data_IF_646325850124
#
_entry.id   IF_646325850124
#
_cell.length_a   1.000
_cell.length_b   1.000
_cell.length_c   1.000
_cell.angle_alpha   90.00
_cell.angle_beta   90.00
_cell.angle_gamma   90.00
#
_symmetry.space_group_name_H-M   'P 1'
#
loop_
_entity.id
_entity.type
_entity.pdbx_description
1 polymer ?
#
# COMPACT_ATOMS: atom_id res chain seq x y z
N UNK A 1 -24.07 30.25 13.97
CA UNK A 1 -22.76 30.76 13.88
C UNK A 1 -22.32 30.30 12.52
N UNK A 2 -22.20 30.82 11.32
CA UNK A 2 -21.63 30.29 10.40
C UNK A 2 -20.07 29.46 10.47
N UNK A 3 -19.39 28.43 10.29
CA UNK A 3 -17.97 28.05 10.31
C UNK A 3 -17.02 29.23 9.72
N UNK A 4 -16.34 29.73 10.77
CA UNK A 4 -15.29 30.27 9.32
C UNK A 4 -13.93 29.21 8.57
N UNK A 5 -13.46 30.08 8.01
CA UNK A 5 -12.72 29.29 6.63
C UNK A 5 -11.60 28.64 7.50
N UNK A 6 -10.74 28.82 8.50
CA UNK A 6 -10.23 27.69 9.22
C UNK A 6 -10.60 26.68 9.78
N UNK A 7 -11.72 26.77 10.36
CA UNK A 7 -12.70 25.32 11.09
C UNK A 7 -13.06 24.69 10.04
N UNK A 8 -13.14 24.99 8.93
CA UNK A 8 -13.72 24.33 7.75
C UNK A 8 -12.46 23.09 7.31
N UNK A 9 -11.17 24.10 7.14
CA UNK A 9 -10.25 23.31 6.53
C UNK A 9 -9.92 22.22 7.85
N UNK A 10 -9.50 22.82 8.78
CA UNK A 10 -8.97 21.34 9.62
C UNK A 10 -10.58 20.48 10.02
N UNK A 11 -11.04 20.64 9.99
CA UNK A 11 -12.49 19.55 9.36
C UNK A 11 -12.32 18.73 8.39
N UNK A 12 -11.45 19.20 7.31
CA UNK A 12 -11.08 18.74 6.07
C UNK A 12 -10.05 17.47 6.32
N UNK A 13 -9.32 18.49 6.77
CA UNK A 13 -7.59 17.38 7.24
C UNK A 13 -7.89 16.29 8.41
N UNK A 14 -9.16 16.46 8.77
CA UNK A 14 -9.27 15.08 9.78
C UNK A 14 -9.75 14.33 9.41
N UNK A 15 -10.74 14.58 8.33
CA UNK A 15 -11.79 13.89 7.77
C UNK A 15 -10.77 12.71 6.62
N UNK A 16 -9.60 13.64 6.15
CA UNK A 16 -8.55 13.21 5.36
C UNK A 16 -7.57 11.81 6.14
N UNK A 17 -7.04 12.65 6.76
CA UNK A 17 -6.47 11.81 8.33
C UNK A 17 -7.48 10.35 8.68
N UNK A 18 -8.69 10.41 8.97
CA UNK A 18 -9.64 9.32 9.46
C UNK A 18 -8.93 8.29 8.19
N UNK A 19 -9.48 8.68 6.63
CA UNK A 19 -9.49 8.04 5.64
C UNK A 19 -8.39 7.92 5.66
N UNK A 20 -7.28 8.03 5.48
CA UNK A 20 -6.00 7.47 4.93
C UNK A 20 -5.35 6.62 5.77
N UNK A 21 -5.53 6.72 7.34
CA UNK A 21 -5.51 5.68 8.62
C UNK A 21 -6.35 4.39 8.12
N UNK A 22 -7.94 4.66 7.69
CA UNK A 22 -8.56 3.66 7.59
C UNK A 22 -8.55 2.82 6.44
N UNK A 23 -7.74 3.24 5.65
CA UNK A 23 -7.06 2.60 4.44
C UNK A 23 -5.73 1.89 4.47
N UNK A 24 -4.77 2.20 5.10
CA UNK A 24 -3.61 1.64 5.67
C UNK A 24 -3.95 0.56 6.65
N UNK A 25 -5.01 0.70 7.57
CA UNK A 25 -5.78 -0.61 8.19
C UNK A 25 -5.71 -1.83 7.46
N UNK A 26 -6.57 -1.37 6.14
CA UNK A 26 -7.58 -2.38 5.60
C UNK A 26 -6.26 -2.96 4.26
N UNK A 27 -4.52 -2.44 4.21
CA UNK A 27 -3.90 -2.66 3.49
C UNK A 27 -3.29 -3.24 4.43
N UNK A 28 -3.14 -3.33 6.03
CA UNK A 28 -2.20 -4.42 7.13
C UNK A 28 -3.04 -5.40 7.00
N UNK A 29 -4.38 -5.41 6.73
CA UNK A 29 -5.44 -6.88 7.22
C UNK A 29 -5.12 -7.56 5.91
N UNK A 30 -4.89 -7.16 4.70
CA UNK A 30 -4.67 -7.43 3.42
C UNK A 30 -3.33 -8.65 3.38
N UNK A 31 -2.18 -7.41 4.00
CA UNK A 31 -1.38 -8.00 3.84
C UNK A 31 -1.02 -9.29 4.59
N UNK A 32 -1.34 -9.09 6.41
CA UNK A 32 -1.34 -10.06 6.73
C UNK A 32 -1.94 -11.52 6.11
N UNK A 33 -3.25 -11.53 5.25
CA UNK A 33 -3.59 -12.71 4.72
C UNK A 33 -2.45 -13.27 3.66
N UNK A 34 -1.84 -12.14 2.90
CA UNK A 34 -0.86 -12.27 1.88
C UNK A 34 0.51 -13.17 2.34
N UNK A 35 0.96 -12.76 4.07
CA UNK A 35 2.15 -13.38 4.72
C UNK A 35 1.59 -14.98 4.86
N UNK A 36 0.17 -15.10 5.52
CA UNK A 36 -0.25 -16.71 5.43
C UNK A 36 -0.16 -17.93 4.57
N UNK A 37 -0.19 -16.95 3.50
CA UNK A 37 -0.67 -17.72 2.20
C UNK A 37 1.18 -17.81 1.68
N UNK A 38 1.83 -17.20 1.84
CA UNK A 38 3.36 -17.54 1.97
C UNK A 38 4.12 -18.57 2.16
N UNK A 39 3.54 -18.83 3.86
CA UNK A 39 3.87 -19.82 4.02
C UNK A 39 3.35 -21.15 3.54
N UNK A 40 2.02 -21.06 2.59
CA UNK A 40 1.82 -22.80 2.26
C UNK A 40 2.31 -22.25 0.27
N UNK A 41 2.88 -21.37 -0.01
CA UNK A 41 2.97 -21.17 -1.37
C UNK A 41 3.92 -21.87 -2.13
N UNK A 42 3.86 -22.27 -3.56
CA UNK A 42 5.20 -22.88 -3.83
C UNK A 42 6.08 -22.43 -4.34
N UNK A 43 7.09 -23.09 -3.86
CA UNK A 43 8.47 -22.31 -4.22
C UNK A 43 8.57 -21.63 -5.45
N UNK A 44 8.18 -22.31 -6.37
CA UNK A 44 8.20 -21.56 -8.18
C UNK A 44 7.47 -20.06 -7.74
N UNK A 45 6.44 -19.71 -7.12
CA UNK A 45 6.44 -18.26 -6.98
C UNK A 45 6.87 -17.43 -5.82
N UNK A 46 6.77 -18.30 -4.35
CA UNK A 46 7.35 -18.14 -3.16
C UNK A 46 8.66 -17.25 -3.11
N UNK A 47 9.66 -16.88 -4.30
CA UNK A 47 10.47 -15.62 -4.18
C UNK A 47 9.89 -14.28 -4.43
N UNK A 48 8.83 -14.53 -6.10
CA UNK A 48 8.42 -13.29 -6.24
C UNK A 48 7.09 -13.06 -5.07
N UNK A 49 6.34 -13.79 -4.11
CA UNK A 49 5.47 -13.64 -3.16
C UNK A 49 6.27 -12.78 -2.20
N UNK A 50 7.26 -13.43 -1.69
CA UNK A 50 8.17 -12.56 -0.76
C UNK A 50 8.35 -11.77 -0.93
N UNK A 51 9.06 -11.36 -2.37
CA UNK A 51 9.16 -9.78 -2.59
C UNK A 51 8.06 -8.77 -2.56
N UNK A 52 6.84 -9.18 -3.05
CA UNK A 52 5.69 -8.19 -3.14
C UNK A 52 5.35 -8.04 -1.30
N UNK A 53 5.29 -9.25 -0.50
CA UNK A 53 5.35 -8.67 1.10
C UNK A 53 6.11 -7.68 1.46
N UNK A 54 7.74 -7.78 0.94
CA UNK A 54 9.01 -6.75 1.53
C UNK A 54 8.17 -5.36 1.00
N UNK A 55 8.06 -5.68 0.11
CA UNK A 55 7.13 -4.03 -0.87
C UNK A 55 6.54 -3.14 -0.24
N UNK A 56 5.25 -4.49 0.13
CA UNK A 56 3.60 -3.88 0.88
C UNK A 56 3.58 -3.50 2.05
N UNK A 57 5.00 -4.02 2.89
CA UNK A 57 5.73 -3.36 4.43
C UNK A 57 6.56 -2.14 4.39
N UNK A 58 7.40 -2.03 3.35
CA UNK A 58 8.12 -0.40 3.16
C UNK A 58 6.84 0.42 2.86
N UNK A 59 5.65 0.17 1.75
CA UNK A 59 4.87 1.06 1.79
C UNK A 59 3.68 1.21 2.41
N UNK A 60 3.44 0.36 3.35
CA UNK A 60 2.45 0.53 4.94
C UNK A 60 3.51 1.41 5.46
N UNK A 61 4.53 1.18 5.96
CA UNK A 61 5.77 2.20 6.95
C UNK A 61 5.74 3.61 6.46
N UNK A 62 6.03 3.57 5.02
CA UNK A 62 5.97 5.02 4.36
C UNK A 62 4.57 5.99 4.40
N UNK A 63 3.31 5.37 4.15
CA UNK A 63 1.70 5.72 4.64
C UNK A 63 1.64 6.13 5.65
N UNK A 64 2.17 5.04 6.69
CA UNK A 64 2.32 5.96 8.04
C UNK A 64 2.90 7.09 8.53
N UNK A 65 4.18 7.15 8.00
CA UNK A 65 5.18 8.53 8.19
C UNK A 65 4.23 9.22 7.28
N UNK A 66 3.83 9.66 6.45
CA UNK A 66 3.00 10.33 5.27
C UNK A 66 1.93 11.18 5.93
N UNK A 67 0.84 10.03 6.28
CA UNK A 67 -0.33 10.48 7.12
C UNK A 67 0.54 10.93 8.63
N UNK A 68 1.14 10.31 8.84
CA UNK A 68 1.44 11.00 10.14
C UNK A 68 1.85 12.55 10.41
N UNK A 69 2.87 12.86 9.38
CA UNK A 69 3.15 14.07 9.19
C UNK A 69 1.96 15.49 8.75
N UNK A 70 1.44 14.65 8.24
CA UNK A 70 -0.42 15.47 7.61
C UNK A 70 -0.88 16.08 8.85
N UNK A 71 -0.94 15.33 9.61
CA UNK A 71 -1.31 15.37 10.77
C UNK A 71 -1.35 16.29 11.71
N UNK A 72 -0.03 16.69 11.64
CA UNK A 72 0.41 17.40 12.22
C UNK A 72 1.10 18.52 11.42
N UNK A 73 0.75 18.61 10.36
CA UNK A 73 1.23 19.98 9.38
C UNK A 73 0.00 21.16 9.60
N UNK A 74 1.13 22.26 9.13
CA UNK A 74 0.22 23.53 9.12
C UNK A 74 -0.96 23.25 8.15
N UNK A 75 -1.83 24.30 7.98
CA UNK A 75 -2.87 24.51 6.44
C UNK A 75 -2.36 24.49 5.65
N UNK A 76 -1.60 25.15 5.49
CA UNK A 76 -0.75 25.40 3.88
C UNK A 76 -0.09 23.82 3.46
N UNK A 77 0.38 23.25 4.63
CA UNK A 77 1.73 22.51 4.02
C UNK A 77 0.83 20.55 4.36
N UNK A 78 -0.24 20.89 4.74
CA UNK A 78 -1.27 19.26 4.63
C UNK A 78 -1.50 19.46 3.19
N UNK A 79 -1.93 20.59 2.47
CA UNK A 79 -2.47 19.81 0.93
C UNK A 79 -1.03 19.57 -0.06
N UNK A 80 0.08 20.44 0.18
CA UNK A 80 1.28 20.02 -0.32
C UNK A 80 1.41 18.25 0.20
N UNK A 81 1.18 17.77 1.29
CA UNK A 81 2.18 16.80 1.64
C UNK A 81 0.69 15.44 1.52
N UNK A 82 -0.61 15.76 1.33
CA UNK A 82 -1.48 14.97 1.00
C UNK A 82 -1.39 13.58 -0.39
N UNK A 83 -0.65 14.65 -0.99
CA UNK A 83 0.21 13.70 -1.98
C UNK A 83 0.69 12.28 -2.38
N UNK A 84 1.44 12.93 -1.32
CA UNK A 84 2.33 12.07 -0.96
C UNK A 84 2.16 10.54 -0.04
N UNK A 85 1.15 10.88 0.60
CA UNK A 85 0.74 10.02 1.48
C UNK A 85 -0.46 9.12 0.38
N UNK A 86 -1.09 9.57 -0.23
CA UNK A 86 -1.75 8.89 -0.84
C UNK A 86 -1.54 8.35 -1.91
N UNK A 87 0.12 8.58 -2.66
CA UNK A 87 1.22 7.93 -3.14
C UNK A 87 1.20 6.73 -3.00
N UNK A 88 1.78 6.51 -1.79
CA UNK A 88 2.64 5.48 -0.44
C UNK A 88 1.56 4.65 -0.56
N UNK A 89 0.22 5.01 0.06
CA UNK A 89 -1.25 3.84 0.36
C UNK A 89 -1.23 3.34 -1.39
N UNK A 90 -1.36 4.23 -2.47
CA UNK A 90 -1.82 3.73 -3.68
C UNK A 90 -0.52 2.55 -3.91
N UNK A 91 0.45 3.01 -3.83
CA UNK A 91 2.16 1.98 -4.20
C UNK A 91 1.98 0.82 -3.15
N UNK A 92 1.24 0.77 -2.02
CA UNK A 92 0.97 -0.36 -0.63
C UNK A 92 0.00 -1.14 -1.64
N UNK A 93 -1.24 -0.64 -2.46
CA UNK A 93 -2.53 -1.08 -2.93
C UNK A 93 -1.71 -1.67 -4.07
N UNK A 94 -0.99 -0.76 -5.26
CA UNK A 94 -1.31 -1.68 -5.91
C UNK A 94 -0.08 -2.94 -5.97
N UNK A 95 1.08 -3.38 -5.17
CA UNK A 95 1.53 -4.11 -4.53
C UNK A 95 1.12 -5.20 -3.76
N UNK A 96 -0.50 -5.33 -3.19
CA UNK A 96 -1.26 -6.16 -2.80
C UNK A 96 -2.35 -6.86 -4.12
N UNK A 97 -2.22 -5.86 -4.98
CA UNK A 97 -3.06 -6.75 -6.14
C UNK A 97 -1.85 -7.34 -6.98
N UNK A 98 -1.00 -7.18 -7.10
CA UNK A 98 0.18 -7.74 -7.88
C UNK A 98 0.29 -9.18 -7.05
N UNK A 99 0.26 -8.78 -5.55
CA UNK A 99 0.51 -9.91 -4.30
C UNK A 99 -0.90 -11.42 -5.09
N UNK A 100 -1.58 -10.83 -4.37
CA UNK A 100 -3.07 -11.71 -5.71
C UNK A 100 -3.10 -12.14 -6.66
N UNK A 101 -2.83 -11.69 -7.68
CA UNK A 101 -2.40 -11.86 -9.24
C UNK A 101 -1.94 -13.09 -9.32
N UNK A 102 -0.88 -13.06 -8.22
CA UNK A 102 0.48 -14.05 -8.65
C UNK A 102 -0.11 -15.30 -7.47
N UNK A 103 -1.20 -15.18 -6.72
CA UNK A 103 -1.83 -16.26 -5.38
C UNK A 103 -3.00 -16.79 -6.36
N UNK A 104 -3.92 -16.19 -7.12
CA UNK A 104 -4.77 -16.71 -7.69
C UNK A 104 -4.54 -17.17 -8.83
N UNK A 105 -3.58 -16.87 -9.85
CA UNK A 105 -3.26 -17.84 -11.21
C UNK A 105 -1.71 -17.82 -11.05
N UNK A 106 -0.91 -18.53 -10.04
CA UNK A 106 0.49 -18.93 -10.37
C UNK A 106 0.98 -18.99 -11.78
N UNK A 107 0.12 -19.94 -12.32
CA UNK A 107 0.56 -20.20 -13.77
C UNK A 107 0.48 -19.06 -14.88
N UNK A 108 -0.50 -18.14 -15.02
CA UNK A 108 -0.50 -17.15 -15.78
C UNK A 108 0.32 -16.35 -15.39
N UNK A 109 0.60 -15.94 -14.27
CA UNK A 109 1.69 -15.05 -12.99
C UNK A 109 2.92 -15.51 -14.01
N UNK A 110 3.28 -17.03 -14.09
CA UNK A 110 4.91 -17.27 -14.76
C UNK A 110 4.97 -17.44 -16.18
N UNK A 111 3.70 -17.52 -17.27
CA UNK A 111 3.97 -17.41 -18.42
C UNK A 111 3.78 -15.83 -19.06
N UNK A 112 3.58 -14.90 -18.21
CA UNK A 112 3.97 -13.49 -18.36
C UNK A 112 5.11 -13.19 -19.12
N UNK A 113 5.48 -12.48 -20.11
CA UNK A 113 6.16 -12.28 -20.34
C UNK A 113 6.79 -11.02 -19.99
N UNK A 114 6.35 -10.35 -19.12
CA UNK A 114 7.10 -9.34 -18.38
C UNK A 114 7.53 -9.96 -16.84
N UNK A 115 7.44 -11.21 -16.97
CA UNK A 115 7.96 -11.57 -15.57
C UNK A 115 9.04 -12.96 -16.03
N UNK A 116 9.26 -12.92 -17.26
CA UNK A 116 10.54 -13.75 -17.49
C UNK A 116 11.59 -12.70 -17.64
N UNK A 117 12.89 -13.29 -17.26
CA UNK A 117 13.86 -14.33 -17.33
C UNK A 117 14.38 -15.17 -16.46
N UNK A 118 13.74 -16.24 -16.14
CA UNK A 118 14.25 -17.08 -14.83
C UNK A 118 15.63 -17.64 -15.91
N UNK A 119 16.69 -17.10 -15.57
CA UNK A 119 17.95 -17.91 -16.39
C UNK A 119 17.82 -19.05 -15.69
N UNK A 120 17.98 -20.09 -16.95
CA UNK A 120 18.85 -21.74 -16.48
C UNK A 120 17.60 -22.55 -15.71
N UNK A 121 17.18 -23.39 -16.91
CA UNK A 121 17.03 -24.80 -16.45
C UNK A 121 17.85 -25.62 -17.43
N UNK A 122 19.22 -25.63 -16.74
CA UNK A 122 19.66 -26.49 -17.25
C UNK A 122 19.25 -27.86 -16.44
#
# INVERSE_FOLDING_TARGET
MAPTKSMHMKETQDAYIEQAWARVDEIRLMQHDVEEKLKTAPDVIKEDLAACNVNIKMFINLAEVEVDMVEHADENQWIEMRPRADSSIGDAQRELERAHEILNNPYAYLRSPDNFPRKGID
#
